data_IF_322528526569
#
_entry.id   IF_322528526569
#
_cell.length_a   1.000
_cell.length_b   1.000
_cell.length_c   1.000
_cell.angle_alpha   90.00
_cell.angle_beta   90.00
_cell.angle_gamma   90.00
#
_symmetry.space_group_name_H-M   'P 1'
#
loop_
_entity.id
_entity.type
_entity.pdbx_description
1 polymer ?
#
# COMPACT_ATOMS: atom_id res chain seq x y z
N UNK A 1 -0.56 -7.02 14.70
CA UNK A 1 0.37 -6.18 13.58
C UNK A 1 -0.20 -4.95 12.80
N UNK A 2 0.23 -3.85 12.91
CA UNK A 2 -0.35 -3.12 11.72
C UNK A 2 0.80 -3.19 10.63
N UNK A 3 0.50 -3.72 9.45
CA UNK A 3 1.32 -3.92 8.40
C UNK A 3 1.45 -2.68 6.83
N UNK A 4 2.31 -2.39 6.68
CA UNK A 4 2.33 -1.82 5.41
C UNK A 4 3.39 -1.97 4.43
N UNK A 5 3.13 -1.53 3.26
CA UNK A 5 4.43 -1.65 2.44
C UNK A 5 4.55 -1.45 1.07
N UNK A 6 5.31 -1.93 0.39
CA UNK A 6 5.61 -1.14 -1.06
C UNK A 6 4.88 -2.36 -2.04
N UNK A 7 4.46 -1.98 -2.89
CA UNK A 7 3.82 -2.68 -4.26
C UNK A 7 4.48 -2.31 -5.61
N UNK A 8 4.92 -3.38 -6.08
CA UNK A 8 5.67 -2.78 -7.38
C UNK A 8 6.19 -3.77 -8.39
N UNK A 9 7.12 -4.27 -9.46
CA UNK A 9 7.71 -5.27 -10.08
C UNK A 9 8.46 -4.74 -11.06
N UNK A 10 9.93 -5.27 -10.90
CA UNK A 10 10.38 -5.96 -10.05
C UNK A 10 10.76 -5.14 -8.19
N UNK A 11 11.30 -6.07 -7.36
CA UNK A 11 11.50 -5.61 -5.86
C UNK A 11 12.59 -6.00 -5.39
N UNK A 12 13.79 -6.20 -5.44
CA UNK A 12 14.94 -6.89 -4.96
C UNK A 12 15.68 -5.95 -3.96
N UNK A 13 15.56 -4.91 -3.97
CA UNK A 13 16.02 -3.85 -3.01
C UNK A 13 14.81 -2.90 -2.66
N UNK A 14 14.79 -2.42 -1.56
CA UNK A 14 14.22 -1.54 -1.49
C UNK A 14 14.84 -0.45 -0.37
N UNK A 15 14.68 0.74 -0.68
CA UNK A 15 15.09 1.57 0.36
C UNK A 15 14.12 1.96 1.45
N UNK A 16 12.76 2.40 1.11
CA UNK A 16 11.48 2.19 1.81
C UNK A 16 11.40 1.49 3.20
N UNK A 17 11.55 -0.03 2.27
CA UNK A 17 11.33 -1.23 3.66
C UNK A 17 12.85 -0.92 4.64
N UNK A 18 14.40 -0.50 4.25
CA UNK A 18 14.80 -0.19 5.35
C UNK A 18 14.33 1.17 6.16
N UNK A 19 14.04 2.24 5.71
CA UNK A 19 13.73 3.15 6.17
C UNK A 19 12.88 3.42 7.26
N UNK A 20 11.77 2.57 6.81
CA UNK A 20 10.62 2.38 7.81
C UNK A 20 10.53 1.65 8.59
N UNK A 21 10.96 0.44 8.71
CA UNK A 21 11.80 -0.40 9.74
C UNK A 21 12.62 0.42 10.62
N UNK A 22 13.32 0.63 10.27
CA UNK A 22 14.12 1.42 11.14
C UNK A 22 13.73 2.52 11.95
N UNK A 23 12.80 3.47 11.58
CA UNK A 23 11.88 4.17 12.26
C UNK A 23 11.08 4.13 12.95
N UNK A 24 10.83 2.21 12.94
CA UNK A 24 9.74 1.54 13.35
C UNK A 24 10.30 1.58 14.70
N UNK A 25 11.45 1.12 14.40
CA UNK A 25 12.39 0.61 15.93
C UNK A 25 12.53 1.93 16.65
N UNK A 26 13.01 3.20 15.95
CA UNK A 26 13.80 4.25 16.78
C UNK A 26 12.12 5.06 17.52
N UNK A 27 11.10 4.39 16.95
CA UNK A 27 9.72 5.02 17.79
C UNK A 27 9.61 4.00 18.89
N UNK A 28 10.08 2.57 18.69
CA UNK A 28 9.73 1.71 19.77
C UNK A 28 8.45 1.08 19.09
N UNK A 29 8.20 0.91 17.67
CA UNK A 29 7.11 0.65 17.46
C UNK A 29 7.35 -0.64 16.90
N UNK A 30 8.33 -1.40 16.56
CA UNK A 30 8.90 -2.15 15.96
C UNK A 30 8.25 -3.87 16.34
N UNK A 31 7.38 -3.50 17.63
CA UNK A 31 6.52 -5.41 17.65
C UNK A 31 5.22 -5.02 17.50
N UNK A 32 4.80 -3.74 16.96
CA UNK A 32 3.34 -3.03 16.65
C UNK A 32 3.27 -3.08 14.93
N UNK A 33 4.23 -2.65 14.34
CA UNK A 33 4.11 -2.13 13.00
C UNK A 33 5.55 -3.27 12.18
N UNK A 34 5.10 -3.50 11.27
CA UNK A 34 6.16 -3.81 10.23
C UNK A 34 6.14 -3.07 8.67
N UNK A 35 6.98 -3.13 8.13
CA UNK A 35 6.93 -2.72 6.33
C UNK A 35 7.62 -4.03 5.72
N UNK A 36 6.64 -4.27 4.87
CA UNK A 36 6.85 -5.06 4.07
C UNK A 36 6.89 -5.15 2.45
N UNK A 37 8.03 -5.70 1.29
CA UNK A 37 7.61 -5.91 0.35
C UNK A 37 6.66 -6.67 -0.71
N UNK A 38 6.01 -6.09 -1.25
CA UNK A 38 5.02 -7.17 -1.93
C UNK A 38 5.32 -6.94 -3.54
N UNK A 39 6.14 -8.05 -3.98
CA UNK A 39 6.35 -7.79 -5.59
C UNK A 39 5.10 -8.43 -6.07
N UNK A 40 4.48 -7.71 -7.39
CA UNK A 40 3.35 -7.51 -7.60
C UNK A 40 4.08 -7.20 -9.48
N UNK A 41 3.58 -8.90 -10.23
CA UNK A 41 4.15 -9.28 -11.46
C UNK A 41 2.74 -8.27 -12.11
N UNK A 42 1.60 -8.73 -11.88
CA UNK A 42 0.34 -8.65 -12.13
C UNK A 42 -0.53 -7.91 -10.79
N UNK A 43 -1.02 -7.15 -11.87
CA UNK A 43 -2.22 -6.17 -10.74
C UNK A 43 -3.36 -6.42 -10.71
N UNK A 44 -3.52 -7.75 -11.37
CA UNK A 44 -4.56 -8.74 -11.15
C UNK A 44 -4.93 -9.69 -10.15
N UNK A 45 -3.60 -9.23 -9.37
CA UNK A 45 -3.56 -10.09 -7.86
C UNK A 45 -3.34 -9.21 -6.59
N UNK A 46 -3.97 -7.71 -7.16
CA UNK A 46 -4.24 -6.98 -6.16
C UNK A 46 -5.19 -7.31 -5.14
N UNK A 47 -6.26 -7.74 -5.61
CA UNK A 47 -7.27 -7.92 -4.58
C UNK A 47 -7.26 -9.01 -3.38
N UNK A 48 -6.27 -10.12 -4.42
CA UNK A 48 -5.50 -11.31 -3.51
C UNK A 48 -4.88 -10.62 -2.76
N UNK A 49 -3.94 -10.02 -2.72
CA UNK A 49 -3.20 -9.26 -2.14
C UNK A 49 -3.74 -8.90 -0.83
N UNK A 50 -4.69 -7.97 -0.68
CA UNK A 50 -5.64 -7.29 0.06
C UNK A 50 -6.28 -8.67 0.91
N UNK A 51 -6.74 -9.46 0.53
CA UNK A 51 -7.73 -10.63 1.26
C UNK A 51 -6.53 -11.64 1.83
N UNK A 52 -5.06 -11.25 1.25
CA UNK A 52 -4.17 -12.34 2.24
C UNK A 52 -3.73 -12.10 3.14
N UNK A 53 -3.82 -10.16 2.98
CA UNK A 53 -2.61 -9.74 4.71
C UNK A 53 -4.09 -8.25 4.91
N UNK A 54 -4.61 -9.40 6.01
CA UNK A 54 -6.06 -8.53 6.69
C UNK A 54 -5.37 -7.87 7.68
N UNK A 55 -4.10 -7.27 8.10
CA UNK A 55 -3.64 -6.32 9.12
C UNK A 55 -2.63 -5.50 8.32
N UNK A 56 -2.99 -5.16 6.93
CA UNK A 56 -2.40 -4.02 5.94
C UNK A 56 -3.20 -2.88 6.23
N UNK A 57 -2.42 -2.34 6.35
CA UNK A 57 -3.17 -0.58 6.73
C UNK A 57 -2.67 -0.13 5.39
N UNK A 58 -1.77 0.33 4.76
CA UNK A 58 -1.65 0.92 3.99
C UNK A 58 -0.08 0.26 2.83
N UNK A 59 0.09 1.23 1.65
CA UNK A 59 0.55 0.49 0.55
C UNK A 59 1.51 1.72 -0.18
N UNK A 60 2.88 1.46 -0.27
CA UNK A 60 3.21 2.69 -1.09
C UNK A 60 3.25 2.08 -2.73
N UNK A 61 2.81 2.90 -3.68
CA UNK A 61 3.16 2.41 -4.79
C UNK A 61 4.14 2.55 -5.83
N UNK A 62 4.80 1.75 -6.66
CA UNK A 62 6.18 2.07 -7.45
C UNK A 62 5.67 1.54 -9.00
N UNK A 63 6.65 1.64 -9.84
CA UNK A 63 6.43 1.01 -11.12
C UNK A 63 6.46 -0.39 -11.19
N UNK A 64 5.30 -0.96 -12.11
CA UNK A 64 4.66 -0.24 -12.98
C UNK A 64 3.89 0.11 -12.82
N UNK A 65 2.68 0.67 -11.77
CA UNK A 65 1.66 0.07 -10.96
C UNK A 65 0.99 1.44 -10.79
N UNK A 66 1.54 2.72 -10.86
CA UNK A 66 0.90 4.14 -10.66
C UNK A 66 0.00 4.30 -10.68
N UNK A 67 -0.36 3.97 -12.26
CA UNK A 67 -1.20 4.47 -12.66
C UNK A 67 -2.46 3.61 -13.13
N UNK A 68 -2.31 1.99 -13.45
CA UNK A 68 -3.08 0.94 -13.14
C UNK A 68 -3.68 0.79 -11.98
N UNK A 69 -3.19 0.89 -11.27
CA UNK A 69 -3.77 0.71 -9.44
C UNK A 69 -5.07 1.48 -9.21
N UNK A 70 -5.28 2.81 -10.16
CA UNK A 70 -6.02 3.38 -10.21
C UNK A 70 -7.69 2.82 -10.36
N UNK A 71 -7.44 1.92 -11.04
CA UNK A 71 -8.47 1.15 -11.26
C UNK A 71 -9.25 -0.18 -10.25
N UNK A 72 -8.24 -0.01 -9.12
CA UNK A 72 -8.83 -0.65 -7.93
C UNK A 72 -9.33 -0.32 -6.74
N UNK A 73 -9.78 1.31 -6.89
CA UNK A 73 -9.43 2.19 -5.89
C UNK A 73 -11.18 2.45 -5.83
N UNK A 74 -11.41 2.60 -4.41
CA UNK A 74 -12.55 3.10 -4.08
C UNK A 74 -12.85 4.77 -4.13
N UNK A 75 -11.50 5.24 -3.52
CA UNK A 75 -11.65 6.65 -3.85
C UNK A 75 -10.50 7.63 -4.21
N UNK A 76 -10.27 8.56 -4.74
CA UNK A 76 -8.96 9.00 -5.16
C UNK A 76 -9.05 10.69 -4.51
N UNK A 77 -8.05 10.47 -4.00
CA UNK A 77 -7.14 11.96 -3.16
C UNK A 77 -7.68 13.26 -4.57
N UNK A 78 -8.18 14.34 -4.26
CA UNK A 78 -8.12 15.24 -5.53
C UNK A 78 -6.15 15.21 -6.28
N UNK A 79 -5.65 15.33 -5.64
CA UNK A 79 -4.41 15.42 -5.94
C UNK A 79 -3.84 14.15 -6.97
N UNK A 80 -4.16 13.00 -6.52
CA UNK A 80 -4.23 11.72 -7.40
C UNK A 80 -4.73 11.76 -8.39
N UNK A 81 -6.29 12.53 -8.72
CA UNK A 81 -6.45 12.35 -9.92
C UNK A 81 -6.05 14.04 -10.46
N UNK A 82 -5.61 14.49 -10.43
CA UNK A 82 -5.09 15.69 -11.27
C UNK A 82 -3.60 15.10 -11.71
N UNK A 83 -2.95 14.09 -11.30
CA UNK A 83 -1.61 13.82 -11.59
C UNK A 83 -1.68 12.30 -12.42
N UNK A 84 -3.10 11.67 -12.26
CA UNK A 84 -3.44 10.48 -12.86
C UNK A 84 -2.43 9.39 -12.78
N UNK A 85 -1.94 9.54 -11.22
CA UNK A 85 -1.04 8.72 -10.34
C UNK A 85 -1.30 8.56 -9.36
N UNK A 86 -0.81 6.91 -8.58
CA UNK A 86 -1.29 6.91 -6.90
C UNK A 86 -0.09 6.47 -6.63
N UNK A 87 0.82 7.17 -5.74
CA UNK A 87 2.35 6.95 -4.69
C UNK A 87 1.65 6.09 -3.80
N UNK A 88 0.53 6.30 -3.42
CA UNK A 88 0.23 6.08 -1.54
C UNK A 88 -1.24 5.59 -1.21
N UNK A 89 -1.30 4.50 -0.85
CA UNK A 89 -3.39 3.86 -0.49
C UNK A 89 -3.53 3.70 0.87
N UNK A 90 -4.05 4.25 1.41
CA UNK A 90 -4.12 4.10 2.80
C UNK A 90 -5.84 3.19 2.67
N UNK A 91 -5.69 1.81 3.33
CA UNK A 91 -6.77 1.17 3.27
C UNK A 91 -7.45 0.75 4.50
N UNK A 92 -8.56 0.69 4.16
CA UNK A 92 -9.66 1.00 5.63
C UNK A 92 -10.70 -0.14 5.48
N UNK A 93 -10.53 -1.03 6.26
CA UNK A 93 -11.27 -2.37 6.31
C UNK A 93 -12.84 -1.69 6.55
N UNK A 94 -13.76 -2.33 5.98
CA UNK A 94 -15.39 -2.28 6.44
C UNK A 94 -15.47 -3.03 7.57
N UNK A 95 -16.58 -3.05 8.14
CA UNK A 95 -17.49 -4.21 9.37
C UNK A 95 -17.14 -5.21 8.50
N UNK A 96 -16.47 -6.60 9.25
CA UNK A 96 -16.71 -7.96 8.77
C UNK A 96 -17.67 -8.87 8.26
N UNK A 97 -18.57 -8.49 8.03
CA UNK A 97 -19.90 -9.42 7.43
C UNK A 97 -19.58 -8.75 5.91
N UNK A 98 -19.08 -7.55 5.59
CA UNK A 98 -18.76 -7.82 4.46
C UNK A 98 -17.78 -8.17 3.18
N UNK A 99 -16.49 -8.43 4.62
CA UNK A 99 -15.17 -8.86 3.92
C UNK A 99 -14.80 -8.52 3.00
N UNK A 100 -15.27 -6.89 2.37
CA UNK A 100 -14.33 -6.05 1.65
C UNK A 100 -13.87 -4.99 2.41
N UNK A 101 -13.19 -4.17 1.69
CA UNK A 101 -12.47 -2.93 2.13
C UNK A 101 -12.46 -1.98 1.22
N UNK A 102 -12.49 -0.55 1.79
CA UNK A 102 -11.83 0.80 0.61
C UNK A 102 -10.77 0.90 0.86
N UNK A 103 -10.56 1.35 -0.34
CA UNK A 103 -9.33 1.82 -0.65
C UNK A 103 -8.99 3.34 -0.95
N UNK A 104 -8.47 4.42 0.18
CA UNK A 104 -8.50 5.75 -0.24
C UNK A 104 -6.98 5.95 -0.11
N UNK A 105 -6.77 6.82 -1.59
CA UNK A 105 -5.41 7.02 -1.78
C UNK A 105 -5.20 8.71 -1.55
N UNK A 106 -3.91 8.48 -1.30
CA UNK A 106 -3.74 9.97 -1.01
C UNK A 106 -2.18 10.03 -1.84
N UNK A 107 -2.17 11.14 -2.73
CA UNK A 107 -0.98 11.39 -3.83
C UNK A 107 0.25 11.85 -2.56
N UNK A 108 1.09 11.00 -2.36
CA UNK A 108 2.18 12.03 -1.69
C UNK A 108 2.99 12.75 -3.35
N UNK A 109 3.77 13.90 -2.55
CA UNK A 109 4.48 14.45 -3.56
C UNK A 109 5.77 13.64 -3.53
N UNK A 110 6.12 13.23 -4.78
CA UNK A 110 7.35 12.72 -5.01
C UNK A 110 8.06 13.47 -4.63
#
# INVERSE_FOLDING_TARGET
MKKYGLIGYPLTHSFSQEYFNEKFKEEGLQDTNKYELFPLANLSDFPELIKSNPDLCGLNVTIPHKIGVIYFMDKLDPSAKEIDAVNCIKIIKKMPIDAFFTGEISSSKV
#
